data_IF_974403546010
#
_entry.id   IF_974403546010
#
_cell.length_a   1.000
_cell.length_b   1.000
_cell.length_c   1.000
_cell.angle_alpha   90.00
_cell.angle_beta   90.00
_cell.angle_gamma   90.00
#
_symmetry.space_group_name_H-M   'P 1'
#
loop_
_entity.id
_entity.type
_entity.pdbx_description
1 polymer ?
#
# COMPACT_ATOMS: atom_id res chain seq x y z
N UNK A 1 -12.65 3.74 -4.92
CA UNK A 1 -13.30 3.04 -3.60
C UNK A 1 -14.15 1.53 -3.54
N UNK A 2 -14.98 1.58 -4.25
CA UNK A 2 -15.36 0.09 -4.70
C UNK A 2 -14.57 -0.74 -4.85
N UNK A 3 -13.89 -1.14 -6.22
CA UNK A 3 -12.41 -1.79 -5.98
C UNK A 3 -11.68 -2.13 -4.70
N UNK A 4 -11.35 -1.17 -4.14
CA UNK A 4 -10.09 -0.93 -2.83
C UNK A 4 -11.26 -2.20 -2.24
N UNK A 5 -12.01 -2.03 -1.55
CA UNK A 5 -12.87 -2.46 -0.75
C UNK A 5 -12.96 -4.14 -1.02
N UNK A 6 -13.30 -4.63 -2.04
CA UNK A 6 -13.59 -5.92 -2.94
C UNK A 6 -12.21 -6.77 -2.93
N UNK A 7 -11.02 -5.79 -3.16
CA UNK A 7 -10.05 -6.28 -3.37
C UNK A 7 -9.18 -6.71 -2.28
N UNK A 8 -9.44 -5.83 -0.78
CA UNK A 8 -8.48 -5.68 0.12
C UNK A 8 -8.74 -7.14 0.57
N UNK A 9 -9.82 -8.00 1.06
CA UNK A 9 -9.08 -9.10 1.80
C UNK A 9 -8.72 -10.14 1.02
N UNK A 10 -8.45 -10.36 -0.27
CA UNK A 10 -7.41 -10.88 -1.29
C UNK A 10 -6.12 -10.42 -1.53
N UNK A 11 -5.98 -9.08 -0.78
CA UNK A 11 -4.48 -8.77 -0.78
C UNK A 11 -4.08 -8.97 0.18
N UNK A 12 -4.65 -9.26 2.15
CA UNK A 12 -4.10 -9.52 2.83
C UNK A 12 -4.06 -10.94 2.78
N UNK A 13 -4.91 -11.81 2.09
CA UNK A 13 -4.67 -13.67 2.13
C UNK A 13 -3.33 -13.63 1.31
N UNK A 14 -3.62 -12.76 0.38
CA UNK A 14 -1.74 -12.72 -0.83
C UNK A 14 -0.67 -12.52 0.32
N UNK A 15 -0.57 -11.64 1.05
CA UNK A 15 0.23 -10.95 1.55
C UNK A 15 0.95 -11.99 2.76
N UNK A 16 -0.24 -12.62 3.52
CA UNK A 16 -0.28 -13.48 4.35
C UNK A 16 0.96 -14.65 3.77
N UNK A 17 0.51 -15.39 2.51
CA UNK A 17 1.02 -16.44 1.86
C UNK A 17 2.25 -15.85 1.45
N UNK A 18 2.49 -15.00 0.70
CA UNK A 18 3.83 -14.44 0.34
C UNK A 18 4.99 -14.26 1.19
N UNK A 19 4.58 -13.31 2.46
CA UNK A 19 5.21 -13.13 3.82
C UNK A 19 5.70 -13.98 4.58
N UNK A 20 4.23 -15.16 5.05
CA UNK A 20 4.04 -15.40 6.15
C UNK A 20 4.38 -15.19 7.54
N UNK A 21 3.41 -13.74 7.38
CA UNK A 21 3.49 -12.81 8.48
C UNK A 21 1.96 -12.82 8.50
N UNK A 22 1.06 -13.42 10.29
CA UNK A 22 -0.15 -13.32 10.08
C UNK A 22 -0.43 -11.78 10.25
N UNK A 23 -1.94 -11.17 10.04
CA UNK A 23 -1.94 -9.88 9.99
C UNK A 23 -3.57 -10.26 10.34
N UNK A 24 -3.65 -8.76 11.46
CA UNK A 24 -4.30 -8.67 12.72
C UNK A 24 -5.63 -7.34 12.02
N UNK A 25 -6.64 -7.28 12.19
CA UNK A 25 -7.60 -6.46 11.53
C UNK A 25 -7.52 -5.45 12.90
N UNK A 26 -7.63 -4.26 12.53
CA UNK A 26 -7.56 -2.88 13.40
C UNK A 26 -8.87 -1.99 12.93
N UNK A 27 -8.52 -0.96 13.94
CA UNK A 27 -10.07 -0.07 13.21
C UNK A 27 -9.07 1.48 13.49
N UNK A 28 -9.59 3.06 14.05
CA UNK A 28 -9.16 3.85 14.30
C UNK A 28 -7.93 3.76 15.61
N UNK A 29 -6.79 4.10 15.36
CA UNK A 29 -5.84 4.04 16.73
C UNK A 29 -5.84 5.83 16.73
N UNK A 30 -5.81 5.89 18.08
CA UNK A 30 -5.46 7.48 18.41
C UNK A 30 -4.09 7.53 19.46
N UNK A 31 -3.15 8.95 18.79
CA UNK A 31 -1.65 8.89 19.39
C UNK A 31 -2.00 9.02 20.95
N UNK A 32 -1.22 8.44 21.90
CA UNK A 32 -1.81 8.15 23.05
C UNK A 32 -1.20 9.35 23.69
N UNK A 33 -0.07 10.70 22.79
CA UNK A 33 0.89 11.71 23.14
C UNK A 33 0.20 12.82 22.49
N UNK A 34 -0.53 12.63 21.35
CA UNK A 34 -1.08 13.90 20.74
C UNK A 34 -2.65 13.29 20.17
N UNK A 35 -3.85 13.46 21.00
CA UNK A 35 -4.94 12.48 21.20
C UNK A 35 -5.60 13.34 19.89
N UNK A 36 -5.40 14.59 19.19
CA UNK A 36 -5.89 15.00 18.12
C UNK A 36 -5.63 14.60 16.78
N UNK A 37 -4.89 13.08 16.62
CA UNK A 37 -3.86 12.61 15.31
C UNK A 37 -4.52 11.40 15.50
N UNK A 38 -5.36 10.56 14.77
CA UNK A 38 -5.80 9.74 14.60
C UNK A 38 -5.90 9.08 13.18
N UNK A 39 -5.34 7.36 12.92
CA UNK A 39 -5.16 6.89 11.62
C UNK A 39 -5.89 5.58 11.80
N UNK A 40 -6.38 5.43 10.63
CA UNK A 40 -7.14 3.86 10.55
C UNK A 40 -6.10 3.02 9.12
N UNK A 41 -5.13 2.51 10.22
CA UNK A 41 -4.67 1.19 8.75
C UNK A 41 -5.34 0.32 8.31
N UNK A 42 -4.97 -0.19 7.41
CA UNK A 42 -5.87 -1.46 7.03
C UNK A 42 -5.32 -2.46 8.56
N UNK A 43 -4.43 -2.93 8.32
CA UNK A 43 -4.46 -4.25 9.22
C UNK A 43 -2.79 -3.89 10.17
N UNK A 44 -2.33 -4.42 11.39
CA UNK A 44 -1.67 -4.70 11.65
C UNK A 44 -0.65 -6.35 11.32
N UNK A 45 0.37 -6.16 12.13
CA UNK A 45 1.22 -7.16 11.50
C UNK A 45 2.70 -7.57 12.59
N UNK A 46 2.07 -8.39 13.68
CA UNK A 46 3.46 -8.21 14.49
C UNK A 46 2.80 -7.57 15.23
N UNK A 47 4.51 -7.21 16.09
CA UNK A 47 4.84 -6.25 17.11
C UNK A 47 5.35 -4.55 15.85
N UNK A 48 6.07 -4.91 14.53
CA UNK A 48 6.60 -3.78 14.27
C UNK A 48 6.21 -3.21 13.43
N UNK A 49 5.00 -4.01 12.42
CA UNK A 49 4.50 -3.85 11.34
C UNK A 49 3.24 -3.30 11.00
N UNK A 50 3.01 -2.67 10.30
CA UNK A 50 1.90 -2.37 9.63
C UNK A 50 1.45 -2.43 8.17
N UNK A 51 0.31 -2.59 7.70
CA UNK A 51 0.35 -2.76 6.21
C UNK A 51 -0.87 -1.95 5.80
N UNK A 52 -0.64 -1.19 4.54
CA UNK A 52 -1.03 -0.12 3.69
C UNK A 52 -1.51 -1.03 2.42
N UNK A 53 -2.95 -1.19 2.27
CA UNK A 53 -2.97 -1.94 0.67
C UNK A 53 -4.26 -0.49 0.10
N UNK A 54 -3.20 -0.42 -1.43
CA UNK A 54 -3.70 0.47 -2.69
C UNK A 54 -3.95 -0.45 -3.77
N UNK A 55 -5.68 -0.53 -4.24
CA UNK A 55 -6.19 -1.17 -5.26
C UNK A 55 -5.61 0.17 -6.66
N UNK A 56 -5.21 -0.08 -7.23
CA UNK A 56 -4.20 1.15 -8.50
C UNK A 56 -5.20 0.85 -9.74
N UNK A 57 -6.49 1.65 -10.03
CA UNK A 57 -6.82 1.33 -11.17
C UNK A 57 -6.22 1.01 -12.88
N UNK A 58 -4.92 1.29 -12.14
CA UNK A 58 -3.86 0.85 -13.71
C UNK A 58 -3.66 -0.70 -13.90
N UNK A 59 -3.98 -1.42 -12.60
CA UNK A 59 -3.83 -2.78 -12.44
C UNK A 59 -4.65 -3.52 -12.65
N UNK A 60 -6.41 -3.10 -13.13
CA UNK A 60 -7.25 -3.29 -13.78
C UNK A 60 -7.31 -3.48 -15.32
N UNK A 61 -6.31 -2.70 -15.75
CA UNK A 61 -6.47 -2.54 -17.06
C UNK A 61 -4.86 -3.09 -18.17
N UNK A 62 -3.98 -3.12 -16.59
CA UNK A 62 -2.59 -3.49 -17.48
C UNK A 62 -1.84 -4.84 -16.38
N UNK A 63 -1.47 -5.99 -16.91
CA UNK A 63 -0.69 -6.32 -15.74
C UNK A 63 0.31 -5.99 -15.57
N UNK A 64 0.70 -6.47 -13.97
CA UNK A 64 2.02 -6.07 -13.29
C UNK A 64 2.75 -5.96 -14.36
N UNK A 65 3.57 -6.85 -15.02
CA UNK A 65 4.51 -6.99 -16.23
C UNK A 65 4.38 -6.07 -17.32
N UNK A 66 2.87 -6.01 -17.73
CA UNK A 66 2.98 -4.66 -18.93
C UNK A 66 3.35 -3.50 -17.89
N UNK A 67 3.11 -3.02 -17.14
CA UNK A 67 3.37 -1.78 -16.10
C UNK A 67 4.85 -1.74 -15.65
N UNK A 68 5.34 -2.46 -15.54
CA UNK A 68 6.85 -2.80 -15.05
C UNK A 68 7.98 -3.72 -15.68
N UNK A 69 7.44 -3.50 -17.01
CA UNK A 69 8.46 -3.80 -18.30
C UNK A 69 9.04 -2.56 -18.50
N UNK A 70 10.58 -2.41 -18.98
CA UNK A 70 11.35 -1.45 -19.68
C UNK A 70 10.73 -1.11 -20.63
N UNK A 71 10.29 -2.01 -21.62
CA UNK A 71 9.60 -1.95 -23.02
C UNK A 71 7.90 -1.87 -22.97
N UNK A 72 7.68 -0.87 -21.56
CA UNK A 72 5.93 -0.93 -21.48
C UNK A 72 5.65 -0.08 -22.84
N UNK A 73 4.65 -0.31 -23.24
CA UNK A 73 3.53 0.25 -24.26
C UNK A 73 2.55 0.99 -23.89
N UNK A 74 2.72 1.27 -22.03
CA UNK A 74 1.75 1.98 -21.60
C UNK A 74 2.19 3.81 -21.90
N UNK A 75 1.46 4.68 -21.93
CA UNK A 75 1.60 5.64 -22.39
C UNK A 75 2.25 6.35 -20.49
N UNK A 76 3.91 7.28 -21.17
CA UNK A 76 4.67 8.00 -19.67
C UNK A 76 3.90 8.63 -19.08
N UNK A 77 3.16 9.32 -19.78
CA UNK A 77 2.03 10.47 -18.81
C UNK A 77 1.60 9.80 -18.16
N UNK A 78 0.54 8.56 -18.32
CA UNK A 78 0.04 7.26 -17.66
C UNK A 78 0.77 6.88 -16.33
N UNK A 79 1.51 6.21 -16.83
CA UNK A 79 2.86 5.95 -15.96
C UNK A 79 3.22 7.03 -14.78
N UNK A 80 3.34 8.69 -15.33
CA UNK A 80 3.66 9.33 -14.36
C UNK A 80 3.06 9.56 -13.11
N UNK A 81 1.77 9.21 -13.48
CA UNK A 81 0.70 10.46 -12.60
C UNK A 81 0.44 9.04 -11.56
N UNK A 82 1.19 7.98 -11.56
CA UNK A 82 1.09 7.12 -10.96
C UNK A 82 2.16 7.66 -9.31
N UNK A 83 1.02 6.44 -8.01
CA UNK A 83 1.84 6.93 -6.91
C UNK A 83 2.91 6.12 -6.84
N UNK A 84 3.35 5.51 -7.66
CA UNK A 84 4.59 5.04 -7.83
C UNK A 84 5.73 5.17 -9.15
N UNK A 85 7.03 4.35 -8.85
CA UNK A 85 8.01 4.84 -10.37
C UNK A 85 8.52 3.29 -10.43
N UNK A 86 8.70 2.73 -11.54
CA UNK A 86 9.20 1.69 -11.99
C UNK A 86 10.60 1.77 -11.39
N UNK A 87 11.42 0.83 -10.61
CA UNK A 87 12.78 0.55 -10.70
C UNK A 87 12.91 -1.00 -10.43
N UNK A 88 13.98 -1.47 -11.50
CA UNK A 88 14.42 -2.94 -11.13
C UNK A 88 13.11 -3.77 -11.45
N UNK A 89 12.07 -3.26 -12.25
CA UNK A 89 11.04 -4.53 -12.33
C UNK A 89 9.75 -3.97 -10.99
N UNK A 90 10.14 -3.20 -10.33
CA UNK A 90 8.94 -3.25 -9.51
C UNK A 90 8.34 -1.83 -8.81
N UNK A 91 7.39 -1.81 -9.04
CA UNK A 91 6.31 -0.16 -8.20
C UNK A 91 7.13 0.08 -6.90
N UNK A 92 7.85 0.99 -6.75
CA UNK A 92 8.21 1.75 -5.53
C UNK A 92 7.25 3.37 -5.46
N UNK A 93 6.96 3.32 -4.23
CA UNK A 93 6.10 4.30 -3.60
C UNK A 93 7.08 5.65 -4.06
N UNK A 94 6.23 6.57 -4.80
CA UNK A 94 6.88 8.15 -4.70
C UNK A 94 7.29 8.71 -3.54
N UNK A 95 8.25 9.40 -3.00
CA UNK A 95 7.96 10.06 -1.46
C UNK A 95 7.70 11.13 -1.92
N UNK A 96 7.06 12.31 -3.03
CA UNK A 96 6.16 13.16 -3.22
C UNK A 96 5.03 12.93 -3.05
N UNK A 97 4.37 11.88 -3.16
CA UNK A 97 3.22 11.33 -3.40
C UNK A 97 2.10 10.96 -1.55
N UNK A 98 1.13 11.36 -1.54
CA UNK A 98 0.47 11.76 -0.76
C UNK A 98 0.69 10.21 0.40
N UNK A 99 0.48 9.28 -0.51
CA UNK A 99 0.43 8.09 0.44
C UNK A 99 1.80 7.81 0.94
N UNK A 100 3.19 8.35 0.51
CA UNK A 100 3.72 8.01 1.76
C UNK A 100 3.77 8.72 2.93
N UNK A 101 3.49 9.78 2.75
CA UNK A 101 2.83 10.65 4.05
C UNK A 101 1.89 10.03 4.69
N UNK A 102 1.15 9.08 4.28
CA UNK A 102 0.20 8.65 4.66
C UNK A 102 0.89 7.38 5.81
N UNK A 103 1.58 6.73 4.98
CA UNK A 103 2.77 5.72 5.42
C UNK A 103 3.28 6.37 6.83
N UNK A 104 3.83 7.77 6.57
CA UNK A 104 4.50 8.02 8.31
C UNK A 104 3.94 8.59 8.58
N UNK A 105 2.16 8.90 8.38
CA UNK A 105 1.56 9.30 9.99
C UNK A 105 0.95 7.90 10.22
N UNK A 106 1.09 7.09 9.78
CA UNK A 106 0.25 5.97 10.59
C UNK A 106 1.14 5.36 11.62
N UNK A 107 3.25 5.31 11.35
CA UNK A 107 3.86 4.78 11.57
C UNK A 107 4.27 5.86 12.95
N UNK A 108 4.14 7.18 12.83
CA UNK A 108 4.05 8.27 13.93
C UNK A 108 2.72 7.57 15.08
N UNK A 109 1.36 7.30 14.50
CA UNK A 109 0.17 7.57 15.64
C UNK A 109 0.23 6.13 16.12
N UNK A 110 0.87 5.02 15.51
CA UNK A 110 0.89 3.86 16.39
C UNK A 110 2.45 2.97 16.59
N UNK A 111 3.33 4.19 16.78
CA UNK A 111 4.85 3.62 17.26
C UNK A 111 5.12 2.25 16.45
N UNK A 112 4.68 2.20 15.13
CA UNK A 112 5.66 0.98 14.64
C UNK A 112 6.40 1.37 14.00
N UNK A 113 7.37 0.33 13.59
CA UNK A 113 8.54 0.35 12.92
C UNK A 113 8.44 0.79 11.07
N UNK A 114 7.63 -0.20 10.72
CA UNK A 114 7.53 -0.57 9.61
C UNK A 114 6.07 -0.40 8.64
N UNK A 115 5.97 0.30 7.35
CA UNK A 115 4.98 0.09 7.01
C UNK A 115 5.07 -0.49 5.54
N UNK A 116 4.33 -1.96 5.52
CA UNK A 116 4.61 -2.37 4.15
C UNK A 116 3.37 -1.85 3.57
N UNK A 117 3.94 -1.28 2.41
CA UNK A 117 2.65 -0.53 1.28
C UNK A 117 2.69 -1.55 -0.04
N UNK A 118 1.17 -1.89 0.32
CA UNK A 118 0.99 -3.42 -0.76
C UNK A 118 0.10 -2.30 -2.25
N UNK A 119 0.61 -3.16 -3.29
CA UNK A 119 -0.39 -2.62 -4.38
C UNK A 119 -0.95 -3.95 -4.60
N UNK A 120 -2.39 -4.01 -4.73
CA UNK A 120 -2.98 -4.98 -5.27
C UNK A 120 -3.52 -5.13 -6.66
N UNK A 121 -3.49 -6.43 -7.64
CA UNK A 121 -3.70 -6.49 -9.08
C UNK A 121 -4.17 -7.87 -8.74
N UNK A 122 -5.09 -8.19 -9.41
CA UNK A 122 -5.85 -8.92 -10.30
C UNK A 122 -5.35 -9.93 -11.03
#
# INVERSE_FOLDING_TARGET
MLYGLESESSAIFKYEEETSRKVCCCGLWVNPKLPYLACSPDDLVRKDYVIEIISLKIFKQYSVQAVTSLTSTIPKEVLSRQCFCVKDGKCVLKRTHGYYYQCQHILIVTGRKFCDFSTWAS
#
